data_IF_359130267811
#
_entry.id   IF_359130267811
#
_cell.length_a   1.000
_cell.length_b   1.000
_cell.length_c   1.000
_cell.angle_alpha   90.00
_cell.angle_beta   90.00
_cell.angle_gamma   90.00
#
_symmetry.space_group_name_H-M   'P 1'
#
loop_
_entity.id
_entity.type
_entity.pdbx_description
1 polymer ?
#
# COMPACT_ATOMS: atom_id res chain seq x y z
N UNK A 1 -7.16 -9.23 28.13
CA UNK A 1 -6.87 -8.97 27.28
C UNK A 1 -5.59 -7.39 27.35
N UNK A 2 -4.44 -7.69 27.26
CA UNK A 2 -3.57 -6.42 26.97
C UNK A 2 -3.22 -5.54 25.86
N UNK A 3 -3.98 -4.59 25.64
CA UNK A 3 -3.87 -3.89 24.29
C UNK A 3 -2.69 -2.70 25.10
N UNK A 4 -1.49 -2.80 24.20
CA UNK A 4 -0.11 -1.58 24.11
C UNK A 4 -0.68 -1.17 23.25
N UNK A 5 -0.31 0.54 23.19
CA UNK A 5 -0.16 1.30 22.32
C UNK A 5 0.96 1.63 21.83
N UNK A 6 1.44 0.98 20.60
CA UNK A 6 2.98 1.19 19.90
C UNK A 6 3.18 1.87 18.92
N UNK A 7 4.13 3.38 19.06
CA UNK A 7 4.63 3.54 17.86
C UNK A 7 5.50 2.68 17.14
N UNK A 8 4.31 1.88 16.31
CA UNK A 8 5.38 1.10 15.69
C UNK A 8 6.02 1.74 14.46
N UNK A 9 7.14 1.52 14.38
CA UNK A 9 7.81 1.85 12.89
C UNK A 9 7.99 0.53 11.84
N UNK A 10 6.83 0.53 11.01
CA UNK A 10 6.20 -0.27 10.26
C UNK A 10 7.91 -0.10 9.41
N UNK A 11 8.55 -1.21 9.93
CA UNK A 11 10.00 -1.45 8.63
C UNK A 11 9.52 -1.63 6.91
N UNK A 12 9.19 -0.70 6.36
CA UNK A 12 9.04 -1.89 4.79
C UNK A 12 10.53 -2.42 4.24
N UNK A 13 10.58 -3.64 4.18
CA UNK A 13 10.64 -4.52 3.87
C UNK A 13 10.32 -5.38 2.28
N UNK A 14 11.01 -4.93 1.58
CA UNK A 14 10.51 -5.38 0.14
C UNK A 14 10.90 -7.06 0.43
N UNK A 15 9.85 -7.71 0.54
CA UNK A 15 10.09 -9.25 0.47
C UNK A 15 9.96 -10.11 -0.86
N UNK A 16 10.95 -10.20 -1.80
CA UNK A 16 10.89 -10.94 -3.12
C UNK A 16 10.53 -12.14 -2.93
N UNK A 17 9.43 -12.87 -3.47
CA UNK A 17 8.67 -13.87 -3.35
C UNK A 17 8.46 -14.31 -5.01
N UNK A 18 9.26 -15.27 -5.58
CA UNK A 18 8.56 -15.73 -6.76
C UNK A 18 7.52 -17.20 -7.04
N UNK A 19 6.54 -16.82 -7.46
CA UNK A 19 5.17 -17.79 -7.67
C UNK A 19 5.33 -18.16 -9.23
N UNK A 20 5.71 -19.61 -9.24
CA UNK A 20 4.96 -19.36 -10.92
C UNK A 20 3.50 -19.65 -11.06
N UNK A 21 2.99 -18.85 -12.00
CA UNK A 21 1.60 -18.65 -12.17
C UNK A 21 1.48 -19.30 -14.17
N UNK A 22 0.60 -19.98 -14.65
CA UNK A 22 0.62 -19.45 -16.07
C UNK A 22 -0.69 -19.61 -16.64
N UNK A 23 -1.12 -17.84 -17.16
CA UNK A 23 -2.07 -17.39 -17.52
C UNK A 23 -1.82 -17.10 -19.45
N UNK A 24 -3.13 -16.89 -19.95
CA UNK A 24 -3.78 -16.51 -21.37
C UNK A 24 -3.48 -14.95 -21.51
N UNK A 25 -2.71 -14.63 -22.37
CA UNK A 25 -2.69 -13.11 -22.97
C UNK A 25 -3.93 -12.53 -23.26
N UNK A 26 -4.38 -11.96 -22.36
CA UNK A 26 -5.37 -10.71 -22.88
C UNK A 26 -4.21 -9.50 -23.18
N UNK A 27 -4.64 -8.68 -24.35
CA UNK A 27 -3.81 -7.99 -25.09
C UNK A 27 -4.85 -6.30 -24.16
N UNK A 28 -4.17 -6.18 -23.03
CA UNK A 28 -4.77 -4.75 -22.27
C UNK A 28 -3.71 -3.88 -22.53
N UNK A 29 -3.98 -2.84 -23.27
CA UNK A 29 -3.40 -1.59 -23.98
C UNK A 29 -4.11 -0.70 -23.51
N UNK A 30 -3.64 0.61 -22.21
CA UNK A 30 -4.30 1.58 -21.74
C UNK A 30 -3.20 2.40 -21.62
N UNK A 31 -2.88 3.30 -22.43
CA UNK A 31 -2.09 4.65 -21.90
C UNK A 31 -0.54 3.89 -22.47
N UNK A 32 0.28 3.33 -22.05
CA UNK A 32 1.05 2.92 -22.14
C UNK A 32 1.88 3.37 -23.29
N UNK A 33 3.56 3.82 -23.08
CA UNK A 33 4.09 4.09 -23.97
C UNK A 33 5.12 2.98 -23.81
N UNK A 34 5.44 1.54 -24.54
CA UNK A 34 6.61 1.70 -24.60
C UNK A 34 7.23 1.42 -25.96
N UNK A 35 8.36 2.33 -25.51
CA UNK A 35 9.88 3.01 -26.49
C UNK A 35 11.19 1.79 -26.35
N UNK A 36 11.11 0.94 -26.91
CA UNK A 36 12.71 0.45 -27.19
C UNK A 36 13.98 0.84 -27.95
N UNK A 37 15.21 1.09 -27.49
CA UNK A 37 16.42 0.82 -28.28
C UNK A 37 17.12 -0.44 -28.23
N UNK A 38 16.97 -1.28 -29.11
CA UNK A 38 17.20 -2.66 -29.11
C UNK A 38 17.14 -3.69 -27.99
N UNK A 39 16.31 -2.96 -26.72
CA UNK A 39 15.91 -4.20 -26.24
C UNK A 39 13.63 -4.06 -26.04
N UNK A 40 13.14 -5.44 -26.43
CA UNK A 40 12.24 -5.29 -26.50
C UNK A 40 11.62 -6.44 -25.57
N UNK A 41 10.10 -6.34 -25.00
CA UNK A 41 9.63 -6.58 -24.60
C UNK A 41 8.13 -7.89 -25.44
N UNK A 42 8.14 -8.81 -24.97
CA UNK A 42 6.85 -9.29 -25.81
C UNK A 42 5.34 -8.77 -25.50
N UNK A 43 5.03 -8.64 -23.91
CA UNK A 43 4.12 -8.72 -23.55
C UNK A 43 4.50 -7.99 -22.11
N UNK A 44 3.90 -6.45 -21.84
CA UNK A 44 3.76 -5.66 -20.69
C UNK A 44 2.00 -5.67 -20.44
N UNK A 45 2.11 -5.96 -18.75
CA UNK A 45 0.98 -5.10 -18.15
C UNK A 45 0.97 -5.65 -16.62
N UNK A 46 -0.21 -4.94 -16.30
CA UNK A 46 -0.23 -4.71 -14.60
C UNK A 46 -0.77 -5.92 -14.14
N UNK A 47 -0.32 -6.26 -12.58
CA UNK A 47 -1.29 -7.02 -11.97
C UNK A 47 -1.45 -6.32 -10.60
N UNK A 48 -2.34 -6.40 -9.52
CA UNK A 48 -3.13 -6.70 -7.81
C UNK A 48 -2.96 -7.56 -7.41
N UNK A 49 -2.47 -8.05 -6.69
CA UNK A 49 -2.13 -9.34 -6.69
C UNK A 49 -2.41 -10.62 -7.62
N UNK A 50 -3.31 -11.47 -8.07
CA UNK A 50 -2.84 -12.48 -8.55
C UNK A 50 -3.79 -12.01 -10.09
N UNK A 51 -4.65 -11.01 -9.65
CA UNK A 51 -5.33 -10.37 -11.16
C UNK A 51 -4.57 -9.71 -12.30
N UNK A 52 -4.70 -9.85 -13.58
CA UNK A 52 -4.45 -9.25 -14.34
C UNK A 52 -5.37 -7.70 -14.18
N UNK A 53 -4.75 -7.02 -14.63
CA UNK A 53 -5.21 -5.26 -14.65
C UNK A 53 -5.12 -4.54 -16.07
N UNK A 54 -6.49 -3.92 -15.87
CA UNK A 54 -6.12 -2.59 -17.05
C UNK A 54 -6.43 -1.73 -16.64
N UNK A 55 -6.80 -1.23 -15.24
CA UNK A 55 -7.47 0.16 -14.80
C UNK A 55 -6.17 0.81 -14.55
N UNK A 56 -5.92 2.33 -14.32
CA UNK A 56 -4.94 2.57 -13.78
C UNK A 56 -5.45 3.87 -12.50
N UNK A 57 -6.50 3.58 -12.15
CA UNK A 57 -7.11 4.11 -10.74
C UNK A 57 -6.51 2.98 -9.48
N UNK A 58 -6.13 3.30 -8.88
CA UNK A 58 -5.42 2.93 -7.26
C UNK A 58 -6.28 2.97 -6.24
N UNK A 59 -6.00 1.79 -5.26
CA UNK A 59 -6.85 2.57 -3.98
C UNK A 59 -5.31 2.70 -3.34
N UNK A 60 -5.08 4.12 -2.01
CA UNK A 60 -4.37 3.72 -1.27
C UNK A 60 -3.72 2.56 -0.76
N UNK A 61 -2.57 2.21 -0.41
CA UNK A 61 -1.55 1.37 0.09
C UNK A 61 -2.01 -0.04 -0.70
N UNK A 62 -2.38 0.03 -2.02
CA UNK A 62 -2.54 -1.26 -3.52
C UNK A 62 -1.33 -1.42 -3.75
N UNK A 63 -0.88 -2.47 -3.56
CA UNK A 63 0.63 -3.12 -4.77
C UNK A 63 0.20 -3.56 -6.13
N UNK A 64 0.95 -2.79 -6.74
CA UNK A 64 0.71 -2.85 -8.62
C UNK A 64 1.99 -3.62 -9.06
N UNK A 65 1.57 -4.48 -10.15
CA UNK A 65 3.34 -5.34 -10.43
C UNK A 65 3.07 -4.71 -12.23
N UNK A 66 3.89 -4.28 -12.64
CA UNK A 66 4.52 -4.15 -14.19
C UNK A 66 5.34 -5.75 -14.22
N UNK A 67 4.65 -6.23 -15.37
CA UNK A 67 5.00 -7.48 -15.51
C UNK A 67 5.56 -7.12 -16.80
N UNK A 68 7.33 -7.66 -16.88
CA UNK A 68 7.89 -7.17 -19.02
C UNK A 68 8.03 -9.21 -19.36
N UNK A 69 7.04 -9.60 -20.26
CA UNK A 69 7.50 -11.02 -20.09
C UNK A 69 8.34 -10.88 -21.93
N UNK A 70 9.29 -12.01 -21.73
CA UNK A 70 10.14 -12.66 -23.17
C UNK A 70 10.60 -11.43 -23.11
N UNK A 71 11.53 -11.23 -22.34
CA UNK A 71 12.59 -9.78 -22.94
C UNK A 71 13.80 -10.11 -23.86
N UNK A 72 13.94 -9.75 -24.96
CA UNK A 72 15.07 -9.73 -26.02
C UNK A 72 15.89 -8.45 -25.93
N UNK A 73 17.50 -8.86 -26.81
CA UNK A 73 18.02 -7.64 -27.10
C UNK A 73 18.86 -7.48 -25.78
N UNK A 74 19.34 -8.13 -24.97
CA UNK A 74 20.21 -7.95 -24.10
C UNK A 74 21.52 -8.86 -24.55
N UNK A 75 22.41 -8.29 -24.54
CA UNK A 75 23.58 -8.96 -24.52
C UNK A 75 24.03 -9.90 -23.64
N UNK A 76 24.58 -10.75 -24.36
CA UNK A 76 25.07 -12.12 -23.47
C UNK A 76 26.63 -12.06 -23.17
N UNK A 77 27.28 -12.28 -22.08
CA UNK A 77 28.52 -12.73 -21.26
C UNK A 77 28.71 -13.85 -20.82
N UNK A 78 29.46 -14.88 -21.03
CA UNK A 78 29.21 -16.52 -20.50
C UNK A 78 27.75 -16.95 -20.51
N UNK A 79 27.04 -16.78 -21.00
CA UNK A 79 25.73 -17.23 -21.47
C UNK A 79 24.45 -16.54 -20.11
N UNK A 80 25.15 -15.21 -19.60
CA UNK A 80 24.23 -14.49 -18.21
C UNK A 80 24.05 -13.59 -18.97
N UNK A 81 23.08 -12.73 -18.53
CA UNK A 81 22.36 -11.71 -18.79
C UNK A 81 22.51 -10.48 -17.90
N UNK A 82 22.09 -8.97 -18.15
CA UNK A 82 22.65 -8.04 -17.05
C UNK A 82 21.74 -7.56 -17.13
N UNK A 83 20.51 -7.78 -16.64
CA UNK A 83 18.76 -6.56 -16.72
C UNK A 83 19.26 -5.33 -15.58
N UNK A 84 19.58 -4.02 -15.96
CA UNK A 84 18.87 -3.28 -14.98
C UNK A 84 17.90 -2.60 -14.95
N UNK A 85 16.99 -2.12 -14.03
CA UNK A 85 15.42 -1.50 -13.95
C UNK A 85 15.57 0.08 -12.82
N UNK A 86 15.05 1.08 -13.34
CA UNK A 86 14.82 2.04 -12.88
C UNK A 86 13.51 2.01 -12.81
N UNK A 87 12.90 2.36 -11.20
CA UNK A 87 11.62 2.93 -11.07
C UNK A 87 11.51 4.07 -10.99
N UNK A 88 10.84 5.06 -11.04
CA UNK A 88 10.59 6.43 -10.73
C UNK A 88 9.13 6.94 -10.60
N UNK A 89 8.57 7.21 -10.08
CA UNK A 89 7.53 7.96 -9.62
C UNK A 89 7.67 9.28 -9.35
N UNK A 90 6.18 10.49 -10.48
CA UNK A 90 6.41 11.83 -10.63
C UNK A 90 4.97 12.04 -9.86
N UNK A 91 4.67 13.04 -9.42
CA UNK A 91 3.65 13.76 -8.99
C UNK A 91 2.88 15.00 -9.74
N UNK A 92 1.74 15.72 -9.71
CA UNK A 92 1.26 16.37 -10.81
C UNK A 92 2.22 17.58 -11.45
N UNK A 93 3.13 17.71 -10.50
CA UNK A 93 3.90 19.07 -10.80
C UNK A 93 5.49 18.57 -11.57
N UNK A 94 5.29 17.52 -11.70
CA UNK A 94 6.58 16.51 -12.14
C UNK A 94 7.77 16.42 -11.10
N UNK A 95 7.36 16.89 -10.04
CA UNK A 95 8.31 16.50 -8.99
C UNK A 95 8.57 14.73 -8.25
N UNK A 96 9.88 14.50 -8.33
CA UNK A 96 9.65 12.94 -7.88
C UNK A 96 9.56 12.58 -6.82
N UNK A 97 8.76 12.18 -6.31
CA UNK A 97 7.88 11.37 -5.44
C UNK A 97 8.82 9.83 -4.54
N UNK A 98 9.04 9.34 -5.56
CA UNK A 98 9.62 8.12 -5.37
C UNK A 98 10.87 7.74 -6.38
N UNK A 99 12.01 7.15 -5.86
CA UNK A 99 13.28 6.62 -6.88
C UNK A 99 13.71 5.52 -6.75
N UNK A 100 13.88 4.46 -7.36
CA UNK A 100 14.42 3.40 -6.83
C UNK A 100 15.76 3.59 -8.43
N UNK A 101 17.04 3.68 -8.02
CA UNK A 101 17.76 3.60 -9.19
C UNK A 101 18.12 2.26 -9.84
N UNK A 102 18.08 1.35 -9.36
CA UNK A 102 18.67 -0.01 -9.92
C UNK A 102 18.29 -1.38 -9.31
N UNK A 103 16.82 -1.83 -9.34
CA UNK A 103 16.18 -2.80 -9.00
C UNK A 103 16.55 -4.31 -8.74
N UNK A 104 17.83 -4.14 -10.03
CA UNK A 104 18.74 -5.37 -10.06
C UNK A 104 19.87 -5.11 -9.55
N UNK A 105 20.55 -4.22 -8.55
CA UNK A 105 22.07 -3.52 -8.66
C UNK A 105 22.61 -5.03 -7.71
N UNK A 106 21.99 -5.73 -6.87
CA UNK A 106 22.31 -7.04 -6.31
C UNK A 106 22.74 -8.62 -6.88
N UNK A 107 22.05 -8.17 -8.08
CA UNK A 107 21.95 -9.27 -9.35
C UNK A 107 23.80 -9.78 -9.93
N UNK A 108 24.38 -9.64 -9.62
CA UNK A 108 26.23 -9.77 -9.38
C UNK A 108 26.55 -10.54 -10.65
N UNK A 109 25.78 -11.34 -10.89
CA UNK A 109 26.44 -13.06 -11.53
C UNK A 109 25.55 -12.65 -12.62
N UNK A 110 24.59 -11.68 -12.96
CA UNK A 110 23.57 -12.24 -14.25
C UNK A 110 22.77 -13.40 -14.27
N UNK A 111 21.59 -13.47 -15.17
CA UNK A 111 20.44 -14.32 -15.24
C UNK A 111 20.66 -15.14 -16.52
N UNK A 112 20.11 -16.52 -16.72
CA UNK A 112 20.03 -17.27 -17.62
C UNK A 112 18.87 -17.83 -17.56
N UNK A 113 17.96 -17.39 -17.43
CA UNK A 113 16.19 -17.85 -17.38
C UNK A 113 16.07 -17.87 -19.12
N UNK A 114 15.44 -18.78 -19.66
CA UNK A 114 14.15 -18.59 -20.76
C UNK A 114 13.00 -18.77 -20.73
N UNK A 115 11.93 -18.26 -21.10
CA UNK A 115 11.95 -16.94 -21.36
C UNK A 115 12.49 -15.68 -20.29
N UNK A 116 12.95 -14.77 -20.59
CA UNK A 116 13.24 -13.94 -19.48
C UNK A 116 12.22 -12.89 -18.93
N UNK A 117 11.82 -12.80 -17.89
CA UNK A 117 10.53 -11.99 -17.34
C UNK A 117 11.46 -11.08 -16.18
N UNK A 118 10.88 -9.73 -16.35
CA UNK A 118 11.28 -8.91 -15.73
C UNK A 118 9.80 -8.40 -14.61
N UNK A 119 9.99 -7.85 -13.61
CA UNK A 119 8.96 -7.37 -13.01
C UNK A 119 9.52 -6.01 -11.91
N UNK A 120 8.66 -5.36 -12.23
CA UNK A 120 8.78 -3.98 -11.15
C UNK A 120 7.90 -3.93 -10.27
N UNK A 121 7.40 -3.57 -8.80
CA UNK A 121 6.34 -3.33 -8.05
C UNK A 121 6.03 -2.21 -7.82
N UNK A 122 5.38 -1.81 -7.89
CA UNK A 122 4.94 -0.38 -6.80
C UNK A 122 3.94 -0.50 -6.11
N UNK A 123 3.89 0.03 -4.06
CA UNK A 123 2.88 -0.11 -3.49
C UNK A 123 2.42 1.86 -3.02
N UNK A 124 1.21 1.61 -3.85
CA UNK A 124 0.38 3.01 -3.84
C UNK A 124 0.19 3.67 -2.58
N UNK A 125 1.22 4.09 -1.56
CA UNK A 125 1.36 4.71 -0.56
C UNK A 125 2.13 5.69 -0.05
N UNK A 126 2.40 6.22 1.04
CA UNK A 126 3.34 7.11 1.54
C UNK A 126 4.76 7.47 0.54
N UNK A 127 5.10 8.28 -0.21
CA UNK A 127 4.85 9.74 0.11
C UNK A 127 3.88 9.75 -1.35
N UNK A 128 2.98 8.93 -2.01
CA UNK A 128 1.61 9.11 -2.56
C UNK A 128 0.71 8.93 -1.45
N UNK A 129 -0.18 9.89 -2.18
CA UNK A 129 -1.25 10.50 -1.52
C UNK A 129 -2.48 10.16 -2.01
N UNK A 130 -3.48 9.98 -1.53
CA UNK A 130 -5.12 9.68 -2.23
C UNK A 130 -5.52 11.20 -2.88
N UNK A 131 -6.37 11.05 -3.76
CA UNK A 131 -6.91 12.01 -4.70
C UNK A 131 -5.72 13.03 -5.23
N UNK A 132 -4.68 12.60 -5.48
CA UNK A 132 -3.54 13.04 -5.98
C UNK A 132 -3.63 12.06 -7.90
N UNK A 133 -2.80 12.60 -8.92
CA UNK A 133 -2.30 11.50 -9.58
C UNK A 133 -0.77 11.48 -9.68
N UNK A 134 -0.36 10.85 -10.21
CA UNK A 134 1.07 10.70 -10.83
C UNK A 134 1.11 9.78 -11.93
N UNK A 135 2.40 9.91 -12.27
CA UNK A 135 3.37 9.18 -13.27
C UNK A 135 3.88 8.35 -12.90
N UNK A 136 3.96 7.30 -13.55
CA UNK A 136 4.68 5.92 -12.80
C UNK A 136 5.78 5.61 -14.63
N UNK A 137 7.10 5.63 -14.28
CA UNK A 137 7.95 5.78 -15.15
C UNK A 137 9.05 4.30 -14.54
N UNK A 138 9.04 3.19 -15.51
CA UNK A 138 9.93 2.28 -15.86
C UNK A 138 11.41 2.72 -16.88
N UNK A 139 12.19 2.12 -16.52
CA UNK A 139 13.29 1.80 -17.47
C UNK A 139 14.23 0.90 -17.36
N UNK A 140 14.02 -0.10 -18.16
CA UNK A 140 15.31 -1.01 -18.28
C UNK A 140 16.14 -0.92 -19.16
N UNK A 141 17.27 -1.39 -19.04
CA UNK A 141 18.44 -1.18 -19.84
C UNK A 141 19.23 -2.44 -19.49
N UNK A 142 20.23 -2.93 -20.35
CA UNK A 142 21.65 -3.40 -20.24
C UNK A 142 22.44 -3.38 -19.50
N UNK A 143 22.56 -3.79 -18.73
CA UNK A 143 24.10 -3.13 -18.08
C UNK A 143 25.46 -3.46 -18.69
N UNK A 144 25.18 -3.84 -19.79
CA UNK A 144 26.97 -4.58 -20.36
C UNK A 144 26.55 -4.29 -22.18
N UNK A 145 25.24 -3.56 -22.70
CA UNK A 145 25.21 -3.03 -23.70
C UNK A 145 24.46 -1.49 -23.86
N UNK A 146 23.87 -1.44 -25.11
CA UNK A 146 23.15 -0.13 -25.32
C UNK A 146 21.83 -0.23 -25.27
N UNK A 147 21.26 -1.49 -25.28
CA UNK A 147 20.07 -1.91 -25.25
C UNK A 147 18.71 -0.82 -23.72
N UNK A 148 17.94 -0.61 -24.10
CA UNK A 148 16.40 0.12 -23.18
C UNK A 148 15.53 0.18 -23.42
N UNK A 149 14.44 -0.02 -22.52
CA UNK A 149 13.03 -0.03 -22.73
C UNK A 149 12.37 0.58 -21.64
N UNK A 150 11.74 1.72 -22.18
CA UNK A 150 10.72 2.56 -21.23
C UNK A 150 9.25 1.96 -21.36
N UNK A 151 8.96 2.51 -20.04
CA UNK A 151 7.17 2.73 -19.78
C UNK A 151 7.01 3.07 -18.76
N UNK A 152 5.65 4.32 -19.43
CA UNK A 152 4.96 5.30 -19.06
C UNK A 152 3.44 4.90 -18.99
N UNK A 153 3.16 4.83 -17.80
CA UNK A 153 1.41 4.89 -17.18
C UNK A 153 1.52 6.18 -16.14
N UNK A 154 0.36 6.97 -16.65
CA UNK A 154 -0.19 8.15 -15.86
C UNK A 154 -1.31 7.31 -14.84
N UNK A 155 -1.31 7.51 -13.48
CA UNK A 155 -2.20 6.72 -12.48
C UNK A 155 -3.14 7.83 -11.79
N UNK A 156 -4.05 7.46 -10.79
CA UNK A 156 -5.27 8.21 -10.10
C UNK A 156 -4.75 7.25 -8.78
N UNK A 157 -4.39 7.97 -7.61
CA UNK A 157 -4.75 7.24 -6.29
C UNK A 157 -5.80 7.52 -5.62
N UNK A 158 -6.77 6.72 -5.43
CA UNK A 158 -7.84 7.69 -4.21
C UNK A 158 -8.43 6.21 -2.89
N UNK A 159 -9.22 7.27 -1.80
CA UNK A 159 -8.61 6.11 -0.53
C UNK A 159 -9.57 5.13 -0.53
N UNK A 160 -9.61 4.16 0.02
CA UNK A 160 -10.59 3.10 0.18
C UNK A 160 -12.04 2.85 0.50
N UNK A 161 -12.65 2.91 -0.42
CA UNK A 161 -13.96 3.27 -0.49
C UNK A 161 -14.69 2.30 0.37
N UNK A 162 -13.85 1.17 1.00
CA UNK A 162 -14.86 0.69 2.48
C UNK A 162 -14.92 1.43 3.78
N UNK A 163 -14.07 2.45 3.45
CA UNK A 163 -13.53 3.08 5.12
C UNK A 163 -14.08 4.59 4.76
N UNK A 164 -15.65 4.81 5.34
CA UNK A 164 -15.95 5.81 5.76
C UNK A 164 -15.73 6.63 6.63
N UNK A 165 -15.28 8.05 6.55
CA UNK A 165 -14.42 9.21 7.32
C UNK A 165 -15.31 10.19 7.30
N UNK A 166 -15.45 10.56 8.84
CA UNK A 166 -16.35 12.14 8.96
C UNK A 166 -15.58 12.52 10.11
N UNK A 167 -15.43 13.92 9.81
CA UNK A 167 -14.33 14.88 10.72
C UNK A 167 -15.17 16.08 10.80
N UNK A 168 -15.23 16.34 11.99
CA UNK A 168 -15.30 17.65 13.17
C UNK A 168 -14.83 18.75 13.47
N UNK A 169 -14.32 20.01 13.57
CA UNK A 169 -12.50 20.45 13.80
C UNK A 169 -11.60 20.12 13.26
N UNK A 170 -11.70 18.60 13.21
CA UNK A 170 -9.96 17.95 12.68
C UNK A 170 -9.81 17.10 11.72
N UNK A 171 -8.83 17.02 11.09
CA UNK A 171 -8.72 16.45 9.60
C UNK A 171 -7.95 15.17 9.56
N UNK A 172 -8.10 14.52 8.62
CA UNK A 172 -7.13 13.22 8.32
C UNK A 172 -6.29 13.46 6.99
N UNK A 173 -5.40 12.65 6.77
CA UNK A 173 -4.87 12.55 5.07
C UNK A 173 -4.68 11.05 4.51
N UNK A 174 -5.10 10.06 5.50
CA UNK A 174 -5.08 8.63 5.04
C UNK A 174 -5.86 7.74 5.75
N UNK A 175 -6.77 6.94 5.58
CA UNK A 175 -6.93 5.93 6.98
C UNK A 175 -6.95 4.57 5.95
N UNK A 176 -5.96 3.82 6.33
CA UNK A 176 -6.16 2.26 5.80
C UNK A 176 -5.70 1.23 6.86
N UNK A 177 -6.50 -0.12 6.39
CA UNK A 177 -6.00 -1.26 7.02
C UNK A 177 -4.88 -2.02 6.56
N UNK A 178 -4.27 -2.09 7.50
CA UNK A 178 -2.75 -2.88 6.93
C UNK A 178 -3.13 -4.27 7.78
N UNK A 179 -2.65 -5.43 7.39
CA UNK A 179 -2.67 -6.91 7.97
C UNK A 179 -1.00 -7.10 8.12
N UNK A 180 -0.93 -7.32 9.54
CA UNK A 180 0.65 -7.76 9.75
C UNK A 180 0.83 -8.96 9.06
N UNK A 181 0.12 -9.99 9.42
CA UNK A 181 0.15 -11.33 9.06
C UNK A 181 0.33 -11.10 7.36
N UNK A 182 -0.27 -10.37 6.80
CA UNK A 182 0.37 -10.86 4.91
C UNK A 182 1.02 -9.67 4.20
N UNK A 183 1.42 -8.63 5.85
CA UNK A 183 2.49 -7.51 5.62
C UNK A 183 1.51 -6.60 4.27
N UNK A 184 0.32 -6.18 4.42
CA UNK A 184 0.23 -5.09 3.51
C UNK A 184 -1.21 -4.97 3.59
N UNK A 185 -1.60 -3.98 3.01
CA UNK A 185 -3.06 -3.01 2.76
C UNK A 185 -4.06 -3.99 2.42
N UNK A 186 -5.22 -4.04 3.20
CA UNK A 186 -6.24 -4.79 2.77
C UNK A 186 -7.44 -3.78 2.17
N UNK A 187 -7.64 -3.83 1.04
CA UNK A 187 -8.49 -3.17 0.13
C UNK A 187 -9.52 -3.63 0.20
N UNK A 188 -9.83 -5.01 -0.09
CA UNK A 188 -11.17 -6.29 0.01
C UNK A 188 -11.90 -6.48 0.64
N UNK A 189 -11.80 -5.34 2.31
CA UNK A 189 -12.55 -5.76 3.35
C UNK A 189 -12.67 -7.19 3.85
N UNK A 190 -11.75 -7.96 3.65
CA UNK A 190 -11.67 -9.46 3.97
C UNK A 190 -10.39 -9.74 4.88
N UNK A 191 -10.96 -10.13 5.72
CA UNK A 191 -9.91 -10.46 7.21
C UNK A 191 -9.83 -11.42 7.48
N UNK A 192 -9.07 -12.51 8.21
CA UNK A 192 -8.98 -13.95 8.44
C UNK A 192 -9.50 -14.10 10.01
N UNK A 193 -10.02 -14.52 10.78
CA UNK A 193 -9.90 -15.07 12.08
C UNK A 193 -8.48 -15.20 12.32
N UNK A 194 -7.87 -15.32 13.69
CA UNK A 194 -6.66 -14.61 14.14
C UNK A 194 -5.69 -13.76 13.10
N UNK A 195 -6.33 -12.88 12.64
CA UNK A 195 -5.45 -12.31 12.03
C UNK A 195 -5.37 -10.98 12.59
N UNK A 196 -4.16 -10.57 12.57
CA UNK A 196 -3.81 -9.22 13.49
C UNK A 196 -3.91 -7.80 12.60
N UNK A 197 -5.06 -7.01 12.40
CA UNK A 197 -4.93 -5.54 11.76
C UNK A 197 -4.75 -4.25 12.30
N UNK A 198 -4.63 -3.41 11.51
CA UNK A 198 -3.89 -2.33 12.18
C UNK A 198 -5.33 -1.25 11.24
N UNK A 199 -5.88 -0.58 11.66
CA UNK A 199 -6.27 0.59 11.07
C UNK A 199 -5.53 1.86 11.01
N UNK A 200 -4.73 2.37 10.32
CA UNK A 200 -3.80 3.03 10.42
C UNK A 200 -3.98 4.70 9.95
N UNK A 201 -3.72 5.42 10.85
CA UNK A 201 -4.66 6.94 10.57
C UNK A 201 -3.26 8.09 10.80
N UNK A 202 -3.28 8.52 9.31
CA UNK A 202 -1.90 9.50 8.97
C UNK A 202 -2.77 10.79 8.41
N UNK A 203 -1.55 11.89 9.22
CA UNK A 203 -1.74 13.25 9.18
C UNK A 203 -3.14 13.75 9.63
N UNK A 204 -3.06 13.45 11.14
CA UNK A 204 -4.19 14.27 11.79
C UNK A 204 -4.05 15.58 11.68
N UNK A 205 -4.73 16.15 11.99
CA UNK A 205 -4.38 17.77 11.86
C UNK A 205 -5.62 18.09 12.39
N UNK A 206 -5.33 19.60 13.47
CA UNK A 206 -6.71 20.05 14.06
C UNK A 206 -7.06 20.25 15.50
N UNK A 207 -6.15 19.20 15.77
CA UNK A 207 -6.13 18.91 17.71
C UNK A 207 -5.07 20.17 17.99
N UNK A 208 -5.22 20.82 19.67
CA UNK A 208 -4.92 21.47 20.13
C UNK A 208 -3.83 20.80 21.09
N UNK A 209 -2.49 21.83 20.20
CA UNK A 209 -1.00 21.44 20.37
C UNK A 209 -0.52 22.09 21.66
N UNK A 210 -0.15 21.73 22.95
CA UNK A 210 0.29 22.47 23.81
C UNK A 210 1.61 21.61 24.88
N UNK A 211 2.59 22.42 24.34
CA UNK A 211 4.15 22.45 24.67
C UNK A 211 4.78 21.04 23.92
N UNK A 212 4.25 21.19 22.45
CA UNK A 212 4.89 20.30 20.99
C UNK A 212 4.03 18.90 21.59
N UNK A 213 3.07 18.74 22.67
CA UNK A 213 1.97 17.66 22.93
C UNK A 213 0.42 17.77 22.22
N UNK A 214 -0.20 16.46 21.96
CA UNK A 214 -1.28 16.99 22.10
C UNK A 214 -2.31 15.88 22.77
N UNK A 215 -3.48 16.23 23.60
CA UNK A 215 -4.04 15.58 24.49
C UNK A 215 -5.22 14.87 23.36
N UNK A 216 -4.87 13.37 23.24
CA UNK A 216 -5.86 12.97 22.27
C UNK A 216 -6.40 11.64 22.82
N UNK A 217 -7.42 11.28 22.42
CA UNK A 217 -8.39 10.14 23.04
C UNK A 217 -8.38 9.19 21.60
N UNK A 218 -9.00 8.02 21.95
CA UNK A 218 -9.13 7.09 20.70
C UNK A 218 -9.94 6.01 21.22
N UNK A 219 -11.21 5.81 20.23
CA UNK A 219 -12.01 4.40 21.08
C UNK A 219 -12.11 3.52 19.62
N UNK A 220 -12.37 2.20 19.91
CA UNK A 220 -12.55 1.06 19.01
C UNK A 220 -13.79 0.70 19.43
N UNK A 221 -15.20 0.19 18.81
CA UNK A 221 -16.18 -0.70 19.55
C UNK A 221 -16.22 -1.27 17.54
N UNK A 222 -16.41 -2.96 17.88
CA UNK A 222 -16.56 -3.72 17.03
C UNK A 222 -17.80 -4.60 17.32
N UNK A 223 -18.98 -4.67 16.35
CA UNK A 223 -19.96 -5.44 16.63
C UNK A 223 -20.28 -6.67 15.31
N UNK A 224 -20.55 -7.91 15.61
CA UNK A 224 -21.21 -8.28 14.66
C UNK A 224 -22.65 -8.04 13.58
N UNK A 225 -22.92 -8.59 12.83
CA UNK A 225 -23.64 -8.02 12.31
C UNK A 225 -25.32 -8.19 13.01
N UNK A 226 -25.60 -9.10 14.12
CA UNK A 226 -26.72 -9.04 15.06
C UNK A 226 -26.60 -7.90 15.97
N UNK A 227 -25.56 -6.46 16.07
CA UNK A 227 -25.07 -6.08 16.95
C UNK A 227 -24.68 -6.05 18.09
N UNK A 228 -24.05 -7.97 18.73
CA UNK A 228 -23.46 -8.16 19.28
C UNK A 228 -22.43 -7.63 19.56
N UNK A 229 -21.77 -6.92 20.87
CA UNK A 229 -20.37 -6.05 20.99
C UNK A 229 -19.46 -7.36 20.72
N UNK A 230 -18.40 -7.58 19.94
CA UNK A 230 -17.37 -7.99 19.78
C UNK A 230 -15.98 -7.48 20.67
N UNK A 231 -15.64 -6.27 20.40
CA UNK A 231 -14.72 -5.47 21.14
C UNK A 231 -15.35 -4.29 21.21
N UNK A 232 -15.05 -3.62 22.92
CA UNK A 232 -14.96 -2.21 23.21
C UNK A 232 -13.85 -1.79 24.10
N UNK A 233 -13.52 -0.89 23.26
CA UNK A 233 -12.00 -0.10 23.95
C UNK A 233 -12.63 1.31 23.66
N UNK A 234 -12.99 2.27 25.26
CA UNK A 234 -13.31 3.62 25.46
C UNK A 234 -12.30 4.64 25.10
N UNK A 235 -11.35 3.97 25.61
CA UNK A 235 -9.79 4.84 25.26
C UNK A 235 -8.58 4.20 25.12
N UNK A 236 -8.24 3.94 23.85
CA UNK A 236 -6.80 3.21 23.88
C UNK A 236 -5.07 4.10 23.73
N UNK A 237 -5.49 4.83 23.92
CA UNK A 237 -4.82 6.19 24.38
C UNK A 237 -4.54 6.54 25.30
N UNK A 238 -5.27 6.57 26.56
CA UNK A 238 -5.12 7.16 27.94
C UNK A 238 -5.12 8.12 28.04
N UNK A 239 -4.99 8.84 29.63
CA UNK A 239 -4.83 10.10 30.05
C UNK A 239 -3.29 10.48 29.72
N UNK A 240 -2.57 10.15 28.62
CA UNK A 240 -1.29 10.34 28.39
C UNK A 240 -1.04 11.55 27.10
N UNK A 241 -0.38 12.54 27.21
CA UNK A 241 0.03 13.89 26.20
C UNK A 241 0.87 13.03 25.08
N UNK A 242 0.80 12.61 23.44
CA UNK A 242 1.87 12.26 22.91
C UNK A 242 2.17 13.41 22.29
N UNK A 243 3.19 13.06 21.78
CA UNK A 243 4.44 13.96 21.07
C UNK A 243 3.65 14.32 19.58
N UNK A 244 3.29 15.65 19.39
CA UNK A 244 2.06 16.12 18.29
C UNK A 244 2.83 15.97 17.02
N UNK A 245 3.65 15.82 16.93
CA UNK A 245 4.69 15.38 15.56
C UNK A 245 4.41 14.10 15.53
N UNK A 246 4.74 13.31 16.05
CA UNK A 246 4.32 11.48 16.10
C UNK A 246 2.84 11.45 15.67
N UNK A 247 2.39 12.18 16.12
CA UNK A 247 0.64 11.92 16.44
C UNK A 247 0.14 12.52 15.14
N UNK A 248 0.48 13.46 14.63
CA UNK A 248 0.28 14.36 13.38
C UNK A 248 1.15 12.67 12.10
N UNK A 249 1.95 12.60 12.50
CA UNK A 249 2.68 11.04 11.53
C UNK A 249 1.61 10.36 11.49
N UNK A 250 1.62 9.36 12.43
CA UNK A 250 0.66 8.39 12.22
C UNK A 250 0.25 7.73 13.86
N UNK A 251 -0.93 7.76 14.21
CA UNK A 251 -1.43 6.77 15.09
C UNK A 251 -2.33 5.22 14.35
N UNK A 252 -2.62 4.44 15.54
CA UNK A 252 -2.90 3.15 14.71
C UNK A 252 -4.15 2.62 16.14
N UNK A 253 -5.16 2.04 15.81
CA UNK A 253 -6.17 1.27 16.29
C UNK A 253 -5.68 -0.34 15.53
N UNK A 254 -5.19 -1.35 16.97
CA UNK A 254 -5.18 -3.01 16.61
C UNK A 254 -6.52 -3.59 16.70
N UNK A 255 -6.56 -4.33 15.66
CA UNK A 255 -7.85 -5.74 16.34
C UNK A 255 -6.86 -7.06 15.90
N UNK A 256 -7.76 -8.04 16.73
CA UNK A 256 -7.31 -9.43 16.32
C UNK A 256 -8.86 -10.00 16.51
N UNK A 257 -9.29 -10.73 15.81
CA UNK A 257 -10.72 -11.17 16.26
C UNK A 257 -10.42 -12.98 16.50
N UNK A 258 -10.16 -13.06 17.81
CA UNK A 258 -10.03 -14.54 17.62
C UNK A 258 -11.13 -15.55 18.36
N UNK A 259 -10.85 -17.09 17.05
CA UNK A 259 -11.79 -17.99 17.78
C UNK A 259 -13.20 -17.89 17.84
N UNK A 260 -14.05 -16.62 17.71
CA UNK A 260 -15.20 -16.54 17.70
C UNK A 260 -16.06 -16.54 16.44
N UNK A 261 -17.34 -17.40 16.49
CA UNK A 261 -18.23 -17.03 16.10
C UNK A 261 -18.99 -15.91 15.43
N UNK A 262 -18.34 -14.93 14.22
CA UNK A 262 -18.80 -13.96 14.26
C UNK A 262 -19.83 -13.79 12.93
N UNK A 263 -21.06 -13.10 13.19
CA UNK A 263 -22.05 -12.78 12.12
C UNK A 263 -21.66 -11.88 10.82
N UNK A 264 -21.02 -12.30 10.25
CA UNK A 264 -20.71 -10.96 8.31
C UNK A 264 -22.00 -10.01 8.22
N UNK A 265 -21.91 -8.87 7.79
CA UNK A 265 -20.37 -8.02 7.95
C UNK A 265 -20.00 -7.64 9.49
N UNK A 266 -18.80 -7.93 10.31
CA UNK A 266 -18.31 -7.26 10.72
C UNK A 266 -18.22 -5.59 10.93
N UNK A 267 -18.73 -4.58 11.90
CA UNK A 267 -18.88 -3.16 11.86
C UNK A 267 -17.42 -3.09 12.82
N UNK A 268 -16.81 -1.81 11.89
CA UNK A 268 -16.04 -1.43 12.68
C UNK A 268 -15.85 0.04 12.86
N UNK A 269 -16.14 0.67 13.90
CA UNK A 269 -16.43 2.24 14.88
C UNK A 269 -14.93 2.38 15.53
N UNK A 270 -14.31 3.74 14.77
CA UNK A 270 -13.12 4.18 15.62
C UNK A 270 -13.35 5.40 15.99
N UNK A 271 -13.24 6.48 16.74
CA UNK A 271 -13.50 7.80 16.58
C UNK A 271 -12.09 7.95 17.61
N UNK A 272 -11.44 9.38 16.94
CA UNK A 272 -10.53 9.92 17.87
C UNK A 272 -10.75 11.38 17.83
N UNK A 273 -10.17 12.01 19.01
CA UNK A 273 -10.96 12.82 19.73
C UNK A 273 -9.77 14.13 20.77
N UNK A 274 -9.46 14.87 20.13
CA UNK A 274 -9.12 15.84 21.03
C UNK A 274 -9.63 16.02 22.93
N UNK A 275 -8.74 15.63 24.08
CA UNK A 275 -9.36 16.05 25.14
C UNK A 275 -9.71 17.37 25.53
N UNK A 276 -8.80 18.18 24.31
CA UNK A 276 -8.91 19.74 24.85
C UNK A 276 -9.82 20.39 24.05
N UNK A 277 -10.79 19.99 23.56
CA UNK A 277 -11.59 21.08 22.38
C UNK A 277 -12.28 19.64 21.72
N UNK A 278 -13.64 20.08 20.67
CA UNK A 278 -14.55 19.47 20.40
C UNK A 278 -14.10 18.61 19.13
N UNK A 279 -13.05 18.70 18.53
CA UNK A 279 -12.07 18.17 17.33
C UNK A 279 -12.21 16.51 17.61
N UNK A 280 -12.78 15.92 16.72
CA UNK A 280 -13.14 14.51 16.44
C UNK A 280 -13.15 14.53 14.70
N UNK A 281 -12.51 12.86 14.85
CA UNK A 281 -12.53 12.04 13.84
C UNK A 281 -13.20 11.15 14.17
N UNK A 282 -14.12 10.34 12.89
CA UNK A 282 -15.15 9.15 13.70
C UNK A 282 -14.69 8.42 11.80
N UNK A 283 -14.47 7.07 12.13
CA UNK A 283 -13.87 5.67 11.11
C UNK A 283 -15.11 4.99 10.78
N UNK A 284 -15.53 4.80 10.16
CA UNK A 284 -16.45 3.03 10.15
C UNK A 284 -16.17 2.72 9.05
N UNK A 285 -16.17 1.09 9.18
CA UNK A 285 -15.99 0.17 7.71
C UNK A 285 -16.44 -1.23 8.13
N UNK A 286 -16.81 -2.00 7.02
CA UNK A 286 -17.48 -3.13 7.38
C UNK A 286 -16.51 -4.17 6.80
N UNK A 287 -15.97 -5.11 7.75
CA UNK A 287 -15.16 -6.59 7.39
C UNK A 287 -15.49 -7.47 7.22
N UNK A 288 -15.72 -8.42 6.35
CA UNK A 288 -16.07 -9.66 5.62
C UNK A 288 -14.78 -10.88 6.50
N UNK A 289 -15.33 -11.77 7.33
CA UNK A 289 -14.22 -12.49 7.88
C UNK A 289 -14.36 -13.56 7.51
N UNK A 290 -13.43 -14.05 6.76
CA UNK A 290 -12.91 -15.62 6.20
C UNK A 290 -12.66 -16.58 6.85
N UNK A 291 -13.33 -17.41 7.14
CA UNK A 291 -13.50 -18.93 8.30
C UNK A 291 -11.86 -19.53 7.47
#
# INVERSE_FOLDING_TARGET
MKLKSYLMKIPFHIILTFTLIFFQPSNSIIGQSNSGNGLYAERVYLSSGNEIIDRNTFYYGEIIKVHFENITGLNNKEDQMFPGMRITVLDNNNDTVFNHKDVYKDLNNGVNYKPLQLTSTLTCANPMHSDNNYTFYIHIWDKIGNGTNDFKMDFTLKPNPKIQISEELASVKEVYIYSENKSRVINSNEISLNEKIYYVIEGVNGFKEQLQTVNAGMSILVKDNNGRIILKNDDLLGDGNLPANEFKMRINASLILNGMVVKNPVIVEIIVWDKNSDANIKIHSELMIKN
#
